data_IF_613967183040
#
_entry.id   IF_613967183040
#
_cell.length_a   1.000
_cell.length_b   1.000
_cell.length_c   1.000
_cell.angle_alpha   90.00
_cell.angle_beta   90.00
_cell.angle_gamma   90.00
#
_symmetry.space_group_name_H-M   'P 1'
#
loop_
_entity.id
_entity.type
_entity.pdbx_description
1 polymer ?
#
# COMPACT_ATOMS: atom_id res chain seq x y z
N UNK A 1 -42.15 -16.18 13.62
CA UNK A 1 -41.48 -16.87 12.33
C UNK A 1 -41.92 -16.39 11.43
N UNK A 2 -43.19 -16.52 10.56
CA UNK A 2 -43.42 -15.73 9.25
C UNK A 2 -43.24 -14.34 9.48
N UNK A 3 -43.07 -13.79 9.85
CA UNK A 3 -43.02 -11.67 10.30
C UNK A 3 -41.27 -11.93 9.80
N UNK A 4 -40.55 -13.01 10.61
CA UNK A 4 -39.22 -12.50 10.54
C UNK A 4 -39.15 -13.56 9.42
N UNK A 5 -39.26 -14.27 8.54
CA UNK A 5 -39.26 -14.39 7.50
C UNK A 5 -39.64 -13.42 6.18
N UNK A 6 -41.05 -13.23 6.22
CA UNK A 6 -40.78 -11.76 5.18
C UNK A 6 -40.14 -11.11 4.94
N UNK A 7 -39.51 -9.99 6.44
CA UNK A 7 -38.50 -9.10 6.53
C UNK A 7 -37.18 -9.39 6.06
N UNK A 8 -36.86 -10.69 6.45
CA UNK A 8 -35.66 -11.56 5.51
C UNK A 8 -36.03 -11.32 4.64
N UNK A 9 -36.77 -11.87 3.77
CA UNK A 9 -36.85 -11.80 1.89
C UNK A 9 -36.48 -10.40 1.48
N UNK A 10 -37.41 -9.44 1.97
CA UNK A 10 -37.96 -8.37 1.56
C UNK A 10 -36.06 -7.28 1.74
N UNK A 11 -35.78 -7.66 2.38
CA UNK A 11 -34.26 -7.23 2.76
C UNK A 11 -33.40 -8.17 1.32
N UNK A 12 -33.60 -9.00 1.43
CA UNK A 12 -32.34 -9.79 0.06
C UNK A 12 -32.87 -9.44 -0.71
N UNK A 13 -34.07 -9.27 -1.12
CA UNK A 13 -34.41 -8.49 -2.29
C UNK A 13 -34.56 -7.48 -3.01
N UNK A 14 -34.32 -6.43 -1.60
CA UNK A 14 -33.69 -4.75 -1.68
C UNK A 14 -31.96 -5.01 -2.02
N UNK A 15 -31.25 -5.82 -1.60
CA UNK A 15 -30.15 -5.98 -1.75
C UNK A 15 -29.69 -6.52 -2.98
N UNK A 16 -30.03 -7.61 -3.67
CA UNK A 16 -30.14 -8.12 -4.68
C UNK A 16 -30.42 -6.81 -6.11
N UNK A 17 -31.63 -6.43 -5.94
CA UNK A 17 -31.99 -4.69 -6.68
C UNK A 17 -30.78 -3.46 -6.52
N UNK A 18 -30.42 -3.48 -5.65
CA UNK A 18 -29.26 -2.71 -5.50
C UNK A 18 -28.00 -2.84 -6.28
N UNK A 19 -27.62 -4.43 -5.95
CA UNK A 19 -26.13 -4.96 -6.76
C UNK A 19 -26.58 -4.67 -8.13
N UNK A 20 -27.70 -5.24 -8.58
CA UNK A 20 -28.18 -4.83 -10.30
C UNK A 20 -27.90 -3.56 -10.57
N UNK A 21 -28.59 -2.72 -9.90
CA UNK A 21 -28.14 -1.05 -10.57
C UNK A 21 -26.65 -0.75 -10.39
N UNK A 22 -26.00 -1.53 -9.70
CA UNK A 22 -24.62 -0.54 -9.16
C UNK A 22 -24.01 -1.12 -10.31
N UNK A 23 -23.93 -2.55 -10.67
CA UNK A 23 -23.76 -3.57 -11.97
C UNK A 23 -23.62 -2.70 -13.13
N UNK A 24 -25.24 -2.21 -13.43
CA UNK A 24 -25.14 -1.69 -14.47
C UNK A 24 -25.05 -0.10 -15.02
N UNK A 25 -24.73 0.50 -13.63
CA UNK A 25 -23.75 1.93 -13.87
C UNK A 25 -22.09 1.65 -14.10
N UNK A 26 -22.14 0.90 -13.30
CA UNK A 26 -20.49 -0.25 -13.33
C UNK A 26 -19.98 -0.20 -15.16
N UNK A 27 -21.42 -0.98 -15.71
CA UNK A 27 -20.81 -1.52 -17.00
C UNK A 27 -20.64 -0.32 -18.20
N UNK A 28 -22.28 0.91 -17.26
CA UNK A 28 -22.30 2.33 -18.46
C UNK A 28 -20.91 2.84 -18.30
N UNK A 29 -20.23 3.33 -17.38
CA UNK A 29 -18.69 3.91 -16.92
C UNK A 29 -17.94 3.24 -17.11
N UNK A 30 -17.39 1.96 -17.51
CA UNK A 30 -16.18 1.35 -17.71
C UNK A 30 -15.51 1.67 -19.07
N UNK A 31 -16.15 2.46 -20.08
CA UNK A 31 -15.35 2.81 -21.26
C UNK A 31 -14.37 3.92 -20.83
N UNK A 32 -15.46 4.76 -20.19
CA UNK A 32 -14.84 6.21 -19.35
C UNK A 32 -13.53 5.77 -18.24
N UNK A 33 -13.56 5.11 -17.62
CA UNK A 33 -12.85 4.68 -16.63
C UNK A 33 -11.36 4.04 -17.33
N UNK A 34 -11.66 2.91 -18.39
CA UNK A 34 -10.42 2.53 -18.94
C UNK A 34 -9.84 3.76 -19.82
N UNK A 35 -10.41 4.89 -20.17
CA UNK A 35 -10.05 6.12 -21.27
C UNK A 35 -9.42 6.81 -20.24
N UNK A 36 -9.80 7.63 -18.73
CA UNK A 36 -9.12 7.98 -17.44
C UNK A 36 -7.89 7.26 -17.39
N UNK A 37 -7.94 5.82 -16.94
CA UNK A 37 -6.57 5.25 -16.95
C UNK A 37 -5.65 4.95 -17.87
N UNK A 38 -6.05 5.44 -19.03
CA UNK A 38 -5.12 5.49 -20.54
C UNK A 38 -4.42 7.19 -20.56
N UNK A 39 -5.01 7.81 -20.20
CA UNK A 39 -4.96 9.15 -19.85
C UNK A 39 -3.60 9.47 -18.93
N UNK A 40 -4.00 8.53 -17.96
CA UNK A 40 -3.21 8.79 -16.39
C UNK A 40 -1.66 7.90 -16.95
N UNK A 41 -1.99 6.63 -17.69
CA UNK A 41 -0.49 6.12 -17.93
C UNK A 41 0.23 6.82 -19.03
N UNK A 42 -0.19 7.00 -20.04
CA UNK A 42 0.33 8.04 -20.84
C UNK A 42 1.27 9.47 -20.23
N UNK A 43 0.55 9.91 -19.70
CA UNK A 43 0.82 11.06 -18.81
C UNK A 43 1.55 10.96 -17.28
N UNK A 44 2.29 9.80 -16.61
CA UNK A 44 2.42 9.51 -15.61
C UNK A 44 3.52 10.30 -14.83
N UNK A 45 3.48 10.97 -13.83
CA UNK A 45 4.50 12.32 -12.52
C UNK A 45 4.26 11.23 -11.51
N UNK A 46 6.05 11.53 -11.47
CA UNK A 46 6.69 10.65 -10.16
C UNK A 46 6.40 11.62 -8.89
N UNK A 47 6.50 10.46 -7.61
CA UNK A 47 6.34 11.18 -6.31
C UNK A 47 6.80 12.31 -5.78
N UNK A 48 5.58 13.08 -5.26
CA UNK A 48 5.54 14.72 -4.97
C UNK A 48 5.90 15.55 -6.03
N UNK A 49 5.58 14.91 -7.43
CA UNK A 49 5.70 15.94 -9.00
C UNK A 49 4.26 15.55 -9.66
N UNK A 50 3.05 14.88 -8.98
CA UNK A 50 1.93 14.64 -9.31
C UNK A 50 0.89 16.10 -9.66
N UNK A 51 1.55 17.23 -10.15
CA UNK A 51 0.91 18.05 -10.63
C UNK A 51 -0.36 18.26 -11.14
N UNK A 52 -0.31 17.80 -12.30
CA UNK A 52 -0.75 18.04 -13.93
C UNK A 52 -1.89 16.66 -13.45
N UNK A 53 -1.55 15.73 -12.56
CA UNK A 53 -2.42 14.67 -12.06
C UNK A 53 -3.48 14.87 -11.20
N UNK A 54 -2.73 16.13 -9.93
CA UNK A 54 -3.70 16.25 -9.15
C UNK A 54 -4.39 17.50 -9.36
N UNK A 55 -4.30 18.29 -11.01
CA UNK A 55 -4.92 19.34 -11.64
C UNK A 55 -6.60 18.45 -12.10
N UNK A 56 -6.12 17.55 -12.79
CA UNK A 56 -6.92 16.97 -13.44
C UNK A 56 -8.01 15.99 -12.25
N UNK A 57 -7.47 15.28 -11.25
CA UNK A 57 -8.39 14.96 -10.48
C UNK A 57 -9.19 15.70 -9.49
N UNK A 58 -8.46 17.35 -9.19
CA UNK A 58 -9.73 18.34 -8.58
C UNK A 58 -10.47 18.62 -9.75
N UNK A 59 -10.16 19.00 -10.71
CA UNK A 59 -11.65 19.53 -11.63
C UNK A 59 -12.16 18.26 -11.72
N UNK A 60 -12.09 17.36 -11.91
CA UNK A 60 -12.80 16.12 -12.32
C UNK A 60 -13.81 16.30 -10.81
N UNK A 61 -13.39 16.03 -9.65
CA UNK A 61 -14.43 16.09 -8.94
C UNK A 61 -15.23 17.31 -8.66
N UNK A 62 -14.39 18.69 -8.50
CA UNK A 62 -15.28 19.88 -8.56
C UNK A 62 -16.32 19.61 -10.00
N UNK A 63 -16.06 19.08 -10.87
CA UNK A 63 -17.63 18.95 -11.99
C UNK A 63 -18.02 18.21 -11.75
N UNK A 64 -17.95 16.80 -10.46
CA UNK A 64 -19.44 16.44 -9.99
C UNK A 64 -19.69 17.01 -9.23
N UNK A 65 -19.72 18.47 -8.86
CA UNK A 65 -20.25 19.01 -7.34
C UNK A 65 -19.69 18.68 -6.06
N UNK A 66 -18.80 18.65 -5.82
CA UNK A 66 -18.36 17.98 -4.68
C UNK A 66 -17.24 19.25 -4.02
N UNK A 67 -17.12 19.19 -2.55
CA UNK A 67 -16.39 20.34 -2.13
C UNK A 67 -14.76 19.51 -2.33
N UNK A 68 -14.12 20.24 -2.80
CA UNK A 68 -12.45 19.15 -3.09
C UNK A 68 -11.41 20.35 -2.47
N UNK A 69 -10.59 20.08 -1.60
CA UNK A 69 -9.03 20.43 -0.54
C UNK A 69 -8.04 19.69 -1.84
N UNK A 70 -6.99 20.22 -2.09
CA UNK A 70 -5.90 20.12 -2.66
C UNK A 70 -4.87 20.46 -1.82
N UNK A 71 -3.80 20.25 -2.76
CA UNK A 71 -2.24 20.93 -1.87
C UNK A 71 -2.12 19.93 -0.61
N UNK A 72 -2.88 18.85 0.14
CA UNK A 72 -2.51 18.32 1.16
C UNK A 72 -0.89 17.12 0.70
N UNK A 73 -0.45 16.95 1.63
CA UNK A 73 1.13 16.35 1.37
C UNK A 73 1.66 16.90 -0.10
N UNK A 74 1.15 18.06 -0.77
CA UNK A 74 2.24 18.54 -1.99
C UNK A 74 0.82 18.53 -2.86
N UNK A 75 0.39 17.25 -2.95
CA UNK A 75 -0.46 17.13 -4.76
C UNK A 75 -1.43 17.03 -4.24
N UNK A 76 -1.58 16.01 -2.84
CA UNK A 76 -3.06 15.13 -2.58
C UNK A 76 -4.19 16.00 -3.30
N UNK A 77 -5.36 15.09 -3.29
CA UNK A 77 -6.44 15.90 -3.11
C UNK A 77 -7.67 15.09 -2.02
N UNK A 78 -8.41 15.35 -2.16
CA UNK A 78 -9.62 14.73 -1.16
C UNK A 78 -11.24 16.02 -1.86
N UNK A 79 -11.58 14.74 -2.57
CA UNK A 79 -13.25 15.49 -2.32
C UNK A 79 -14.31 15.00 -1.68
N UNK A 80 -14.97 16.00 -0.85
CA UNK A 80 -15.97 15.38 -0.35
C UNK A 80 -17.69 15.49 -0.67
N UNK A 81 -18.30 14.37 -0.84
CA UNK A 81 -19.72 14.13 -1.58
C UNK A 81 -20.19 14.10 -0.12
N UNK A 82 -21.35 15.20 0.54
CA UNK A 82 -22.15 14.88 1.03
C UNK A 82 -23.26 14.23 0.89
N UNK A 83 -24.04 13.43 1.31
CA UNK A 83 -25.14 12.37 1.05
C UNK A 83 -26.60 12.94 1.45
N UNK A 84 -27.24 12.81 0.94
CA UNK A 84 -28.66 13.23 1.33
C UNK A 84 -29.29 12.68 2.81
N UNK A 85 -28.79 12.20 3.61
CA UNK A 85 -29.42 11.54 4.67
C UNK A 85 -27.98 11.40 5.59
N UNK A 86 -28.12 11.77 7.06
CA UNK A 86 -26.65 11.96 8.03
C UNK A 86 -27.04 10.10 8.20
N UNK A 87 -25.38 9.98 8.27
CA UNK A 87 -24.51 8.72 8.11
C UNK A 87 -23.64 9.06 8.51
N UNK A 88 -22.42 7.53 8.70
CA UNK A 88 -21.09 7.73 8.57
C UNK A 88 -20.51 8.40 7.36
N UNK A 89 -19.17 8.81 7.89
CA UNK A 89 -18.20 8.73 7.18
C UNK A 89 -17.42 7.59 6.55
N UNK A 90 -17.20 7.71 5.42
CA UNK A 90 -16.72 6.72 4.90
C UNK A 90 -15.31 7.37 3.44
N UNK A 91 -14.12 6.60 3.71
CA UNK A 91 -12.76 7.28 3.23
C UNK A 91 -12.94 6.21 1.72
N UNK A 92 -12.48 6.57 0.62
CA UNK A 92 -12.13 5.71 -0.56
C UNK A 92 -10.68 6.40 -0.60
N UNK A 93 -9.52 5.34 -1.06
CA UNK A 93 -7.95 5.52 -1.31
C UNK A 93 -7.70 5.33 -2.82
N UNK A 94 -6.95 6.70 -3.27
CA UNK A 94 -5.96 5.70 -4.36
C UNK A 94 -4.86 6.42 -4.11
N UNK A 95 -3.86 6.15 -4.88
CA UNK A 95 -2.16 6.35 -4.73
C UNK A 95 -2.00 7.40 -6.06
N UNK A 96 -1.68 7.84 -6.76
CA UNK A 96 -1.24 9.02 -7.45
C UNK A 96 -0.15 9.01 -8.44
N UNK A 97 1.24 8.83 -7.99
CA UNK A 97 2.43 8.58 -8.65
C UNK A 97 2.74 7.56 -9.30
N UNK A 98 3.69 7.84 -10.35
CA UNK A 98 4.33 7.28 -10.89
C UNK A 98 5.83 6.98 -10.98
N UNK A 99 6.62 5.88 -11.11
CA UNK A 99 7.77 5.42 -11.24
C UNK A 99 8.76 5.58 -12.18
N UNK A 100 10.10 6.00 -11.73
CA UNK A 100 11.33 6.09 -12.71
C UNK A 100 11.34 4.97 -12.96
N UNK A 101 10.72 4.56 -14.44
CA UNK A 101 10.72 3.41 -14.94
C UNK A 101 10.88 3.52 -16.43
N UNK A 102 11.56 2.98 -17.32
CA UNK A 102 11.42 3.24 -18.87
C UNK A 102 10.57 2.29 -19.81
N UNK A 103 9.09 2.52 -19.67
CA UNK A 103 8.40 1.42 -20.17
C UNK A 103 8.94 1.12 -21.69
N UNK A 104 8.76 -0.28 -21.92
CA UNK A 104 9.13 -1.36 -22.73
C UNK A 104 7.79 -1.98 -23.68
N UNK A 105 6.91 -1.66 -22.48
CA UNK A 105 5.41 -2.33 -23.41
C UNK A 105 5.16 -1.73 -24.67
N UNK A 106 4.58 -2.52 -25.75
CA UNK A 106 4.29 -2.34 -27.02
C UNK A 106 2.48 -1.59 -26.83
N UNK A 107 1.61 -0.47 -26.54
CA UNK A 107 0.78 -0.28 -25.77
C UNK A 107 0.65 1.42 -26.71
N UNK A 108 -0.61 1.45 -27.54
CA UNK A 108 -1.31 2.91 -28.16
C UNK A 108 -1.22 4.14 -27.04
N UNK A 109 -1.26 3.79 -25.88
CA UNK A 109 -1.00 4.86 -24.28
C UNK A 109 0.24 4.72 -23.67
N UNK A 110 1.30 4.03 -24.01
CA UNK A 110 2.65 3.89 -23.58
C UNK A 110 3.54 4.81 -23.25
N UNK A 111 3.88 4.76 -22.06
CA UNK A 111 4.58 6.90 -21.76
C UNK A 111 5.43 7.05 -22.77
N UNK A 112 5.51 8.40 -22.97
CA UNK A 112 6.99 8.36 -23.29
C UNK A 112 7.62 10.02 -22.48
N UNK A 113 6.95 10.05 -21.48
CA UNK A 113 7.36 10.78 -20.02
C UNK A 113 8.88 10.38 -19.82
N UNK A 114 9.53 11.56 -19.54
CA UNK A 114 10.98 11.46 -19.06
C UNK A 114 11.15 12.40 -18.06
N UNK A 115 11.73 11.81 -16.86
CA UNK A 115 12.18 13.16 -15.88
C UNK A 115 13.70 12.71 -15.02
N UNK A 116 13.70 14.15 -14.23
CA UNK A 116 15.05 13.61 -13.48
C UNK A 116 14.99 13.09 -12.04
N UNK A 117 15.25 11.78 -11.78
CA UNK A 117 15.13 11.48 -10.56
C UNK A 117 16.37 10.90 -9.71
N UNK A 118 16.59 11.42 -8.97
CA UNK A 118 18.04 11.34 -7.44
C UNK A 118 19.15 12.32 -8.87
N UNK A 119 19.17 12.53 -9.63
CA UNK A 119 20.26 13.43 -10.74
C UNK A 119 20.23 12.45 -12.01
N UNK A 120 19.50 11.71 -12.35
CA UNK A 120 19.83 10.31 -13.57
C UNK A 120 18.28 11.13 -14.05
N UNK A 121 18.14 11.26 -15.36
CA UNK A 121 17.39 10.95 -16.50
C UNK A 121 16.81 9.48 -16.49
N UNK A 122 15.06 9.40 -16.35
CA UNK A 122 14.79 8.06 -16.54
C UNK A 122 13.32 8.29 -17.44
N UNK A 123 12.60 7.35 -17.97
CA UNK A 123 11.38 7.44 -18.39
C UNK A 123 10.79 7.40 -17.28
N UNK A 124 9.49 7.74 -16.84
CA UNK A 124 8.41 7.64 -15.93
C UNK A 124 7.09 6.99 -16.39
N UNK A 125 6.54 5.87 -16.33
CA UNK A 125 5.82 4.92 -16.22
C UNK A 125 4.88 4.84 -14.56
N UNK A 126 3.54 4.34 -14.89
CA UNK A 126 2.86 3.69 -14.18
C UNK A 126 2.80 2.24 -13.73
N UNK A 127 4.28 1.91 -12.96
CA UNK A 127 4.71 0.57 -13.10
C UNK A 127 4.30 -0.40 -12.24
N UNK A 128 3.22 0.63 -11.31
CA UNK A 128 2.82 -0.09 -10.44
C UNK A 128 0.95 -0.46 -10.44
N UNK A 129 0.68 0.53 -11.11
CA UNK A 129 -0.56 0.26 -11.43
C UNK A 129 -1.82 1.74 -11.46
N UNK A 130 -0.91 2.47 -10.39
CA UNK A 130 -1.67 3.74 -9.55
C UNK A 130 -2.93 4.33 -10.71
N UNK A 131 -2.38 4.67 -12.08
CA UNK A 131 -3.26 5.06 -12.83
C UNK A 131 -4.76 4.10 -13.00
N UNK A 132 -4.69 2.61 -12.73
CA UNK A 132 -6.17 2.14 -12.30
C UNK A 132 -6.59 2.30 -11.25
N UNK A 133 -5.68 2.36 -9.88
CA UNK A 133 -6.64 3.10 -9.18
C UNK A 133 -7.09 4.11 -8.69
N UNK A 134 -6.85 4.92 -9.45
CA UNK A 134 -7.61 7.04 -9.67
C UNK A 134 -8.87 6.42 -10.47
N UNK A 135 -8.56 5.55 -11.93
CA UNK A 135 -9.79 5.69 -12.66
C UNK A 135 -10.84 4.88 -12.14
N UNK A 136 -10.40 3.92 -11.02
CA UNK A 136 -11.55 2.91 -10.44
C UNK A 136 -12.03 3.97 -9.44
N UNK A 137 -11.02 4.93 -8.39
CA UNK A 137 -12.17 5.90 -7.76
C UNK A 137 -12.46 6.70 -8.34
N UNK A 138 -12.40 7.49 -9.55
CA UNK A 138 -12.91 8.46 -10.51
C UNK A 138 -14.46 7.72 -10.87
N UNK A 139 -14.50 6.50 -11.55
CA UNK A 139 -15.38 5.70 -11.10
C UNK A 139 -16.47 5.38 -10.71
N UNK A 140 -16.27 5.48 -9.23
CA UNK A 140 -17.11 5.02 -7.74
C UNK A 140 -17.47 6.52 -7.69
N UNK A 141 -16.32 7.49 -7.57
CA UNK A 141 -17.09 8.88 -7.29
C UNK A 141 -18.00 9.57 -8.32
N UNK A 142 -18.07 9.08 -9.56
CA UNK A 142 -18.81 9.45 -10.78
C UNK A 142 -20.45 8.43 -9.96
N UNK A 143 -20.66 7.24 -9.87
CA UNK A 143 -21.72 6.46 -9.55
C UNK A 143 -22.06 7.02 -8.51
N UNK A 144 -21.58 7.54 -7.22
CA UNK A 144 -21.96 7.77 -5.41
C UNK A 144 -22.41 8.92 -5.93
N UNK A 145 -22.18 9.91 -6.95
CA UNK A 145 -22.97 11.40 -6.94
C UNK A 145 -24.07 10.80 -8.12
N UNK A 146 -24.03 10.20 -8.70
CA UNK A 146 -25.56 10.10 -9.33
C UNK A 146 -26.34 9.36 -8.19
N UNK A 147 -26.12 8.68 -7.12
CA UNK A 147 -26.77 8.44 -5.94
C UNK A 147 -26.86 8.98 -4.79
N UNK A 148 -26.40 9.87 -4.74
CA UNK A 148 -26.36 10.89 -3.61
C UNK A 148 -27.25 11.47 -2.91
N UNK A 149 -28.58 11.22 -3.56
CA UNK A 149 -30.01 11.43 -2.80
C UNK A 149 -30.60 10.41 -1.82
N UNK A 150 -30.04 8.88 -2.25
CA UNK A 150 -29.98 7.88 -1.55
C UNK A 150 -28.52 7.66 -0.20
N UNK A 151 -27.73 8.08 -0.58
CA UNK A 151 -26.58 7.68 0.52
C UNK A 151 -26.61 8.48 1.87
N UNK A 152 -26.16 7.80 2.96
CA UNK A 152 -26.27 8.33 3.84
C UNK A 152 -25.12 8.45 4.54
N UNK A 153 -25.35 9.79 5.20
CA UNK A 153 -23.82 10.14 5.75
C UNK A 153 -22.81 10.74 4.24
N UNK A 154 -21.15 10.70 4.48
CA UNK A 154 -20.40 11.27 3.70
C UNK A 154 -19.47 10.31 2.88
N UNK A 155 -19.10 10.63 1.97
CA UNK A 155 -17.50 9.96 0.56
C UNK A 155 -16.55 11.21 0.86
N UNK A 156 -15.38 10.98 1.38
CA UNK A 156 -14.09 11.11 1.30
C UNK A 156 -13.66 10.60 0.36
N UNK A 157 -13.30 11.14 -0.84
CA UNK A 157 -12.49 10.75 -2.05
C UNK A 157 -11.49 10.88 -1.83
N UNK A 158 -9.87 10.56 -1.35
CA UNK A 158 -8.66 10.60 -0.68
C UNK A 158 -7.89 10.10 -2.34
N UNK A 159 -7.38 11.31 -2.99
CA UNK A 159 -6.27 10.77 -3.97
C UNK A 159 -4.78 11.34 -3.53
N UNK A 160 -3.72 10.63 -3.12
CA UNK A 160 -2.38 10.26 -2.63
C UNK A 160 -1.25 10.45 -3.11
N UNK A 161 -1.03 10.91 -3.15
CA UNK A 161 0.55 11.29 -3.71
C UNK A 161 1.61 10.37 -2.64
N UNK A 162 2.73 10.23 -3.66
CA UNK A 162 4.07 9.49 -3.12
C UNK A 162 4.32 8.48 -2.36
N UNK A 163 3.38 7.56 -3.36
CA UNK A 163 3.04 6.11 -2.33
C UNK A 163 4.75 5.17 -2.21
N UNK A 164 4.79 5.66 -3.47
CA UNK A 164 6.48 4.78 -3.81
C UNK A 164 7.70 5.60 -3.03
N UNK A 165 7.46 6.19 -2.28
CA UNK A 165 8.52 7.12 -1.44
C UNK A 165 8.83 8.47 -1.71
N UNK A 166 9.26 9.44 -0.83
CA UNK A 166 9.18 10.64 -1.80
C UNK A 166 10.86 11.06 -1.60
N UNK A 167 11.12 11.83 -2.52
CA UNK A 167 12.46 12.07 -3.07
C UNK A 167 13.81 12.75 -1.82
N UNK A 168 14.77 11.94 -1.66
CA UNK A 168 15.57 12.52 -0.52
C UNK A 168 15.41 14.00 0.25
N UNK A 169 15.07 14.23 1.58
CA UNK A 169 14.97 15.18 1.96
C UNK A 169 12.99 16.32 1.84
N UNK A 170 12.63 15.64 1.32
CA UNK A 170 11.12 15.63 1.43
C UNK A 170 10.36 14.77 1.81
N UNK A 171 9.14 15.49 2.62
CA UNK A 171 7.50 14.79 3.04
C UNK A 171 6.67 14.74 2.39
N UNK A 172 6.02 13.84 2.49
CA UNK A 172 5.25 13.21 1.66
C UNK A 172 3.98 11.99 1.51
N UNK A 173 3.37 11.64 0.66
CA UNK A 173 3.02 10.04 0.93
C UNK A 173 1.72 10.14 2.18
N UNK A 174 1.12 8.83 2.45
CA UNK A 174 -0.21 8.77 3.31
C UNK A 174 0.02 9.90 4.99
N UNK A 175 1.35 9.43 5.65
CA UNK A 175 1.95 9.82 6.73
C UNK A 175 1.53 11.36 6.56
N UNK A 176 1.95 12.65 5.47
CA UNK A 176 1.70 13.51 5.10
C UNK A 176 0.26 14.11 5.29
N UNK A 177 -0.44 13.21 4.08
CA UNK A 177 -2.00 13.45 4.05
C UNK A 177 -2.59 13.06 5.33
N UNK A 178 -2.44 12.41 6.33
CA UNK A 178 -3.34 12.04 7.69
C UNK A 178 -2.64 13.08 8.31
N UNK A 179 -1.25 13.60 8.60
CA UNK A 179 -1.30 14.89 8.95
C UNK A 179 -1.80 16.46 9.12
N UNK A 180 -1.81 16.20 7.25
CA UNK A 180 -2.54 17.27 6.99
C UNK A 180 -4.46 17.47 6.78
N UNK A 181 -4.40 16.33 7.51
CA UNK A 181 -6.57 16.35 7.64
C UNK A 181 -7.06 15.60 6.59
N UNK A 182 -6.63 14.87 6.01
CA UNK A 182 -7.13 14.07 4.85
C UNK A 182 -8.72 13.65 5.40
N UNK A 183 -8.26 12.84 6.46
CA UNK A 183 -9.82 11.95 7.44
C UNK A 183 -10.34 12.82 7.93
N UNK A 184 -10.09 14.30 8.36
CA UNK A 184 -10.61 14.98 9.28
C UNK A 184 -11.80 16.22 8.45
N UNK A 185 -12.79 16.86 8.74
CA UNK A 185 -13.82 17.82 8.82
C UNK A 185 -14.62 17.22 7.47
N UNK A 186 -15.13 16.19 7.55
CA UNK A 186 -15.80 15.84 8.40
C UNK A 186 -14.92 14.58 9.02
N UNK A 187 -14.60 13.94 10.58
CA UNK A 187 -13.73 12.97 10.68
C UNK A 187 -14.20 11.41 9.80
N UNK A 188 -13.30 10.62 9.30
CA UNK A 188 -13.86 9.31 8.46
C UNK A 188 -13.95 8.29 9.60
N UNK A 189 -15.15 7.53 9.76
CA UNK A 189 -14.74 6.22 10.55
C UNK A 189 -14.26 5.02 9.95
N UNK A 190 -14.25 5.07 8.56
CA UNK A 190 -13.44 3.68 8.22
C UNK A 190 -13.12 4.14 6.73
N UNK A 191 -12.18 3.54 6.27
CA UNK A 191 -11.03 3.61 4.77
C UNK A 191 -11.39 2.27 3.73
N UNK A 192 -11.48 2.37 2.92
CA UNK A 192 -11.34 1.57 1.98
C UNK A 192 -10.52 1.94 1.00
N UNK A 193 -9.21 0.71 0.74
CA UNK A 193 -8.52 1.04 -0.61
C UNK A 193 -7.84 -0.25 -1.18
N UNK A 194 -7.78 -0.43 -2.45
CA UNK A 194 -6.85 -1.32 -3.40
C UNK A 194 -6.30 -1.23 -4.07
N UNK A 195 -5.68 -2.22 -4.79
CA UNK A 195 -4.16 -2.08 -5.53
C UNK A 195 -4.63 -3.53 -6.34
N UNK A 196 -4.00 -2.89 -7.54
CA UNK A 196 -4.36 -3.84 -8.85
C UNK A 196 -3.49 -5.14 -8.69
N UNK A 197 -3.78 -6.30 -8.91
CA UNK A 197 -2.23 -7.47 -9.32
C UNK A 197 -2.15 -7.99 -10.44
N UNK A 198 -1.49 -7.57 -11.12
CA UNK A 198 -0.81 -8.14 -12.13
C UNK A 198 -0.55 -9.97 -12.28
N UNK A 199 -0.34 -10.11 -10.88
CA UNK A 199 -0.01 -12.01 -10.55
C UNK A 199 -1.63 -12.65 -10.41
N UNK A 200 -2.77 -12.05 -10.64
CA UNK A 200 -4.31 -12.49 -9.74
C UNK A 200 -4.79 -12.36 -10.69
N UNK A 201 -5.43 -13.19 -11.54
CA UNK A 201 -6.29 -13.21 -12.38
C UNK A 201 -7.53 -12.43 -12.55
N UNK A 202 -7.58 -11.83 -13.63
CA UNK A 202 -8.81 -10.81 -14.22
C UNK A 202 -9.69 -11.30 -13.29
N UNK A 203 -11.17 -10.30 -12.47
CA UNK A 203 -12.00 -10.40 -12.00
C UNK A 203 -11.78 -11.04 -10.46
N UNK A 204 -10.54 -11.74 -10.19
CA UNK A 204 -10.62 -11.92 -9.05
C UNK A 204 -10.44 -10.84 -7.87
N UNK A 205 -10.49 -10.61 -6.37
CA UNK A 205 -10.49 -10.53 -5.62
C UNK A 205 -9.81 -10.68 -4.47
N UNK A 206 -8.41 -10.59 -4.00
CA UNK A 206 -7.74 -10.96 -2.96
C UNK A 206 -7.72 -10.02 -1.66
N UNK A 207 -7.65 -10.82 -0.89
CA UNK A 207 -7.73 -10.11 0.82
C UNK A 207 -7.02 -11.05 1.89
N UNK A 208 -6.73 -10.54 2.93
CA UNK A 208 -5.98 -10.97 4.22
C UNK A 208 -6.48 -10.49 5.53
N UNK A 209 -6.99 -10.60 6.53
CA UNK A 209 -7.43 -9.72 8.04
C UNK A 209 -6.09 -9.63 8.68
N UNK A 210 -6.21 -9.05 9.14
CA UNK A 210 -4.70 -8.56 10.14
C UNK A 210 -3.68 -8.03 9.44
N UNK A 211 -2.76 -8.26 9.51
CA UNK A 211 -1.08 -7.53 8.59
C UNK A 211 -0.96 -8.29 7.21
N UNK A 212 -1.62 -7.82 6.17
CA UNK A 212 -1.57 -7.71 5.01
C UNK A 212 -0.37 -7.82 3.96
N UNK A 213 0.10 -6.40 3.97
CA UNK A 213 1.67 -6.50 3.44
C UNK A 213 2.46 -6.11 4.87
N UNK A 214 3.49 -6.12 4.87
CA UNK A 214 4.51 -5.96 6.38
C UNK A 214 4.89 -4.41 6.40
N UNK A 215 5.68 -4.01 7.69
CA UNK A 215 6.06 -3.20 7.96
C UNK A 215 7.52 -2.94 7.44
N UNK A 216 7.77 -1.58 6.94
CA UNK A 216 9.51 -1.87 6.02
C UNK A 216 10.18 -0.48 7.14
N UNK A 217 10.67 -1.29 7.82
CA UNK A 217 12.09 -0.61 8.56
C UNK A 217 13.36 -0.89 7.94
N UNK A 218 14.12 0.19 8.05
CA UNK A 218 15.88 0.27 7.60
C UNK A 218 16.31 -0.17 9.12
N UNK A 219 17.71 -0.49 8.98
CA UNK A 219 18.34 -0.51 10.19
C UNK A 219 19.94 -0.17 10.19
N UNK A 220 20.53 0.23 10.41
CA UNK A 220 22.17 0.87 10.64
C UNK A 220 22.56 0.61 11.85
N UNK A 221 23.60 0.06 11.62
CA UNK A 221 24.66 -0.60 12.80
C UNK A 221 26.41 -0.28 12.51
N UNK A 222 26.80 0.32 13.43
CA UNK A 222 28.02 0.54 13.56
C UNK A 222 28.74 0.02 14.68
N UNK A 223 29.79 -1.18 14.10
CA UNK A 223 30.92 -1.57 15.13
C UNK A 223 31.99 -1.12 14.91
N UNK A 224 31.97 -0.67 16.41
CA UNK A 224 33.70 -0.38 16.55
C UNK A 224 34.52 -1.05 17.61
N UNK A 225 35.74 -1.21 16.68
CA UNK A 225 36.86 -1.84 17.40
C UNK A 225 38.08 -1.40 17.72
N UNK A 226 39.24 -2.21 17.89
CA UNK A 226 40.84 -0.97 17.99
C UNK A 226 41.53 -1.75 16.77
N UNK A 227 42.07 -0.80 15.50
CA UNK A 227 42.68 -1.10 14.62
C UNK A 227 44.01 -1.66 15.33
N UNK A 228 44.47 -2.06 14.59
CA UNK A 228 45.98 -3.70 14.52
C UNK A 228 46.43 -3.93 13.54
N UNK A 229 47.43 -4.40 13.28
CA UNK A 229 48.04 -5.16 12.33
C UNK A 229 47.96 -6.50 12.02
N UNK A 230 47.22 -6.93 11.15
CA UNK A 230 46.57 -8.26 10.64
C UNK A 230 47.27 -9.42 11.22
N UNK A 231 48.33 -9.42 11.29
CA UNK A 231 49.45 -10.87 11.50
C UNK A 231 49.35 -10.46 13.49
N UNK A 232 48.95 -9.57 14.14
CA UNK A 232 49.48 -9.38 15.44
C UNK A 232 47.63 -8.95 15.87
N UNK A 233 46.54 -9.92 16.06
CA UNK A 233 45.04 -9.28 16.28
C UNK A 233 44.71 -9.30 17.75
N UNK A 234 45.67 -9.84 18.32
CA UNK A 234 45.12 -9.54 20.56
C UNK A 234 46.36 -8.32 20.63
N UNK A 235 46.34 -7.59 19.68
CA UNK A 235 46.77 -6.00 20.42
C UNK A 235 45.59 -5.25 19.76
N UNK A 236 44.37 -5.70 19.27
CA UNK A 236 43.10 -4.66 18.40
C UNK A 236 42.32 -5.71 19.23
N UNK A 237 40.86 -5.14 18.47
CA UNK A 237 39.65 -5.71 18.39
C UNK A 237 39.41 -5.31 17.16
N UNK A 238 38.68 -6.75 17.01
CA UNK A 238 38.02 -6.85 15.16
C UNK A 238 36.75 -6.72 15.05
N UNK A 239 36.40 -5.49 14.67
CA UNK A 239 35.12 -5.63 14.18
C UNK A 239 34.36 -5.81 13.15
N UNK A 240 35.40 -6.58 11.88
CA UNK A 240 35.24 -7.84 11.40
C UNK A 240 34.49 -8.39 11.69
N UNK A 241 35.28 -9.45 12.75
CA UNK A 241 34.26 -10.56 13.65
C UNK A 241 33.40 -10.37 14.06
N UNK A 242 33.24 -9.57 14.73
CA UNK A 242 32.26 -8.87 15.52
C UNK A 242 31.11 -9.08 14.51
N UNK A 243 30.99 -8.03 13.57
CA UNK A 243 29.70 -8.11 13.09
C UNK A 243 29.54 -9.63 12.05
N UNK A 244 30.74 -10.21 11.81
CA UNK A 244 30.40 -11.59 11.66
C UNK A 244 29.15 -12.41 12.66
N UNK A 245 29.42 -12.28 13.73
CA UNK A 245 28.45 -12.97 14.89
C UNK A 245 27.39 -11.88 15.33
N UNK A 246 27.29 -10.34 14.70
CA UNK A 246 26.20 -9.81 15.01
C UNK A 246 25.57 -10.09 13.80
N UNK A 247 25.61 -10.67 12.78
CA UNK A 247 24.86 -11.28 11.31
C UNK A 247 24.11 -12.24 11.79
N UNK A 248 25.38 -13.17 12.59
CA UNK A 248 24.54 -14.99 13.23
C UNK A 248 23.32 -14.80 14.06
N UNK A 249 23.90 -13.59 14.70
CA UNK A 249 22.86 -13.12 15.85
C UNK A 249 21.52 -12.83 15.35
N UNK A 250 21.47 -12.41 14.26
CA UNK A 250 20.34 -11.09 13.87
C UNK A 250 19.54 -12.71 13.26
N UNK A 251 20.40 -13.76 12.38
CA UNK A 251 19.42 -14.86 11.92
C UNK A 251 19.27 -15.63 13.38
N UNK A 252 19.63 -15.40 14.17
CA UNK A 252 18.82 -16.35 15.28
C UNK A 252 17.72 -15.79 15.92
N UNK A 253 17.36 -14.18 15.48
CA UNK A 253 16.47 -13.54 15.97
C UNK A 253 15.23 -13.86 15.85
N UNK A 254 15.43 -14.22 13.98
CA UNK A 254 13.64 -15.08 13.30
C UNK A 254 13.86 -16.39 13.58
N UNK A 255 15.04 -16.96 13.51
CA UNK A 255 14.65 -18.28 13.91
C UNK A 255 14.51 -19.36 15.19
N UNK A 256 14.26 -18.53 16.54
CA UNK A 256 14.86 -19.11 18.04
C UNK A 256 13.54 -17.63 18.78
N UNK A 257 13.56 -16.38 18.19
CA UNK A 257 13.03 -15.32 19.20
C UNK A 257 12.12 -14.94 18.66
N UNK A 258 11.25 -15.41 17.73
CA UNK A 258 10.31 -15.25 16.61
C UNK A 258 9.00 -16.29 16.46
N UNK A 259 8.01 -15.62 17.07
CA UNK A 259 6.94 -16.49 17.04
C UNK A 259 6.41 -17.31 15.42
N UNK A 260 7.44 -17.24 14.36
CA UNK A 260 6.66 -17.68 13.12
C UNK A 260 5.39 -18.41 12.56
N UNK A 261 4.96 -19.27 13.95
CA UNK A 261 3.41 -19.75 13.20
C UNK A 261 2.36 -18.32 13.79
N UNK A 262 2.83 -17.51 14.89
CA UNK A 262 1.51 -16.14 14.31
C UNK A 262 2.14 -15.56 13.38
N UNK A 263 2.63 -14.63 12.65
CA UNK A 263 2.98 -14.42 11.40
C UNK A 263 4.35 -14.11 11.25
N UNK A 264 4.83 -13.66 9.70
CA UNK A 264 6.06 -14.33 9.20
C UNK A 264 6.76 -12.55 9.66
N UNK A 265 8.28 -13.23 9.66
CA UNK A 265 9.15 -11.66 9.64
C UNK A 265 10.52 -11.72 9.08
N UNK A 266 11.27 -10.66 8.09
CA UNK A 266 12.32 -11.00 8.15
C UNK A 266 13.17 -9.74 8.63
N UNK A 267 14.53 -10.48 8.57
CA UNK A 267 16.19 -9.30 8.84
C UNK A 267 16.54 -9.68 7.79
N UNK A 268 17.33 -8.60 7.16
CA UNK A 268 18.36 -8.95 6.08
C UNK A 268 19.33 -8.06 6.30
N UNK A 269 20.46 -8.04 6.37
CA UNK A 269 21.66 -7.59 6.32
C UNK A 269 21.89 -7.28 4.21
N UNK A 270 21.94 -6.32 4.01
CA UNK A 270 21.74 -5.86 2.67
C UNK A 270 23.75 -4.94 2.62
N UNK A 271 23.80 -4.56 3.21
CA UNK A 271 24.96 -3.99 3.18
C UNK A 271 25.88 -4.57 4.21
N UNK A 272 27.56 -4.37 4.12
CA UNK A 272 28.50 -4.75 4.95
C UNK A 272 29.66 -3.64 4.78
N UNK A 273 30.37 -2.78 4.97
CA UNK A 273 31.47 -2.27 4.62
C UNK A 273 32.59 -2.17 6.11
N UNK A 274 33.89 -2.17 5.79
CA UNK A 274 34.60 -2.06 6.86
C UNK A 274 36.04 -2.73 5.91
N UNK A 275 37.30 -2.26 6.54
CA UNK A 275 38.61 -1.97 6.39
C UNK A 275 39.08 -1.75 5.11
N UNK A 276 40.20 -1.47 4.82
CA UNK A 276 40.78 -0.79 3.37
C UNK A 276 41.88 -1.52 2.98
N UNK A 277 42.56 -2.80 3.25
CA UNK A 277 43.75 -3.82 3.44
C UNK A 277 43.80 -4.64 3.91
N UNK A 278 44.22 -5.85 3.48
CA UNK A 278 43.74 -7.44 4.01
C UNK A 278 44.74 -7.71 5.40
N UNK A 279 45.73 -6.89 5.28
CA UNK A 279 46.88 -6.89 6.69
C UNK A 279 46.83 -5.71 7.72
N UNK A 280 45.45 -4.83 7.71
CA UNK A 280 44.97 -3.93 8.62
C UNK A 280 43.67 -4.51 9.03
N UNK A 281 43.58 -4.89 10.37
CA UNK A 281 42.16 -4.91 11.39
C UNK A 281 41.55 -3.09 11.33
N UNK A 282 40.54 -3.27 10.80
CA UNK A 282 40.25 -1.69 10.93
C UNK A 282 39.35 -1.35 12.61
N UNK A 283 38.83 -0.17 11.91
CA UNK A 283 38.27 0.79 13.77
C UNK A 283 36.99 0.64 13.60
N UNK A 284 36.53 0.30 12.66
CA UNK A 284 35.10 0.50 11.94
C UNK A 284 34.91 -0.62 10.94
N UNK A 285 33.47 -1.02 11.40
CA UNK A 285 32.36 -1.98 10.33
C UNK A 285 31.11 -1.12 10.40
N UNK A 286 30.44 -0.72 9.36
CA UNK A 286 28.99 -0.17 9.17
C UNK A 286 27.94 -1.59 8.66
N UNK A 287 27.30 -1.65 8.94
CA UNK A 287 26.33 -2.40 8.12
C UNK A 287 24.97 -2.10 8.07
N UNK A 288 23.83 -2.30 6.94
CA UNK A 288 22.64 -2.11 6.96
C UNK A 288 21.64 -2.66 6.38
N UNK A 289 20.19 -2.61 6.32
CA UNK A 289 19.91 -3.83 5.89
C UNK A 289 17.91 -3.21 6.47
N UNK A 290 17.49 -4.35 6.07
CA UNK A 290 15.88 -4.43 6.37
C UNK A 290 15.05 -5.09 6.99
N UNK A 291 14.37 -4.90 7.56
CA UNK A 291 13.54 -5.52 9.01
C UNK A 291 11.77 -5.62 7.86
N UNK A 292 11.25 -6.57 8.22
CA UNK A 292 9.87 -6.78 7.90
C UNK A 292 9.27 -7.73 8.90
N UNK A 293 8.16 -6.87 9.44
CA UNK A 293 7.18 -8.03 10.24
C UNK A 293 5.75 -7.65 9.70
N UNK A 294 4.57 -8.66 10.59
CA UNK A 294 3.26 -8.55 9.84
C UNK A 294 2.62 -8.66 11.21
N UNK A 295 2.96 -8.31 12.63
CA UNK A 295 2.36 -8.38 14.04
C UNK A 295 2.92 -6.89 14.52
N UNK A 296 2.37 -6.28 15.26
CA UNK A 296 2.72 -4.99 16.02
C UNK A 296 3.92 -5.23 17.20
N UNK A 297 3.25 -6.73 17.96
CA UNK A 297 3.75 -6.89 18.92
C UNK A 297 4.95 -7.56 18.82
N UNK A 298 4.82 -8.66 18.09
CA UNK A 298 6.10 -9.29 17.42
C UNK A 298 7.54 -8.25 16.49
N UNK A 299 6.68 -7.09 16.18
CA UNK A 299 7.83 -5.92 15.46
C UNK A 299 8.47 -5.33 16.90
N UNK A 300 7.77 -4.97 17.93
CA UNK A 300 8.03 -4.22 19.13
C UNK A 300 9.67 -5.29 19.52
N UNK A 301 8.66 -6.09 19.97
CA UNK A 301 9.64 -7.21 20.77
C UNK A 301 11.25 -7.71 19.54
N UNK A 302 10.92 -8.15 18.51
CA UNK A 302 12.29 -7.90 17.56
C UNK A 302 12.81 -6.48 17.45
N UNK A 303 13.25 -5.70 17.75
CA UNK A 303 13.26 -4.02 17.67
C UNK A 303 13.99 -4.02 18.91
N UNK A 304 13.11 -4.34 19.96
CA UNK A 304 14.36 -4.50 21.47
C UNK A 304 15.50 -5.49 21.51
N UNK A 305 14.75 -7.24 21.06
CA UNK A 305 16.44 -8.06 21.06
C UNK A 305 17.26 -7.91 20.05
N UNK A 306 16.59 -6.97 19.22
CA UNK A 306 17.92 -6.47 17.62
C UNK A 306 18.69 -5.98 18.75
N UNK A 307 18.52 -4.75 19.26
CA UNK A 307 19.37 -3.59 19.90
C UNK A 307 19.90 -4.53 21.06
N UNK A 308 19.11 -5.23 22.01
CA UNK A 308 20.04 -5.47 23.18
C UNK A 308 21.20 -6.49 22.31
N UNK A 309 20.88 -7.38 21.41
CA UNK A 309 21.50 -8.65 21.21
C UNK A 309 23.01 -7.86 20.04
N UNK A 310 22.76 -6.88 19.48
CA UNK A 310 24.03 -6.26 18.64
C UNK A 310 24.71 -5.59 19.78
N UNK A 311 24.19 -4.97 20.85
CA UNK A 311 25.43 -4.50 21.92
C UNK A 311 26.02 -5.31 22.46
N UNK A 312 25.08 -6.78 23.01
CA UNK A 312 25.72 -7.61 23.75
C UNK A 312 27.05 -8.29 23.19
N UNK A 313 26.87 -8.53 21.79
CA UNK A 313 27.63 -9.75 20.66
C UNK A 313 28.90 -8.57 20.79
N UNK A 314 28.73 -7.34 20.46
CA UNK A 314 29.78 -6.21 20.43
C UNK A 314 30.96 -6.43 21.47
N UNK A 315 30.10 -5.95 23.12
CA UNK A 315 30.75 -6.35 24.18
C UNK A 315 31.43 -7.31 24.58
N UNK A 316 31.13 -8.45 24.37
CA UNK A 316 31.38 -9.63 24.77
C UNK A 316 33.20 -9.99 23.52
N UNK A 317 32.89 -9.69 22.59
CA UNK A 317 34.27 -9.04 22.19
C UNK A 317 35.19 -8.07 22.22
N UNK A 318 34.98 -7.59 23.43
CA UNK A 318 35.45 -6.24 23.65
C UNK A 318 35.70 -4.48 22.94
N UNK A 319 34.19 -5.18 21.98
CA UNK A 319 34.14 -4.05 21.26
C UNK A 319 32.52 -3.04 21.39
N UNK A 320 31.93 -1.94 20.82
CA UNK A 320 31.29 -1.91 21.16
C UNK A 320 29.92 -1.80 19.63
N UNK A 321 28.86 -1.56 19.96
CA UNK A 321 28.12 -1.49 18.60
C UNK A 321 26.98 -0.33 18.53
N UNK A 322 26.76 0.51 17.81
CA UNK A 322 25.83 2.02 17.66
C UNK A 322 24.83 0.63 16.71
N UNK A 323 23.44 1.08 17.00
CA UNK A 323 21.87 0.39 16.07
C UNK A 323 21.28 1.52 16.21
N UNK A 324 20.87 1.88 14.56
CA UNK A 324 19.38 2.99 14.51
C UNK A 324 18.67 1.88 13.87
N UNK A 325 17.01 1.73 14.56
CA UNK A 325 16.23 1.36 13.67
C UNK A 325 15.39 2.56 13.44
N UNK A 326 14.80 2.82 11.63
CA UNK A 326 13.57 3.58 11.27
C UNK A 326 12.21 3.32 11.91
N UNK A 327 11.70 4.47 11.86
CA UNK A 327 10.12 4.13 12.26
C UNK A 327 9.51 2.99 11.26
N UNK A 328 10.52 3.66 9.58
CA UNK A 328 9.82 2.98 8.57
C UNK A 328 8.22 2.85 8.43
N UNK A 329 7.84 2.13 7.07
CA UNK A 329 6.13 2.12 6.95
C UNK A 329 5.64 0.79 8.03
N UNK A 330 4.03 1.60 8.36
CA UNK A 330 3.84 0.82 9.04
C UNK A 330 3.29 -0.26 8.62
N UNK A 331 2.69 -1.50 9.42
CA UNK A 331 1.72 -2.87 9.00
C UNK A 331 0.21 -2.40 8.56
N UNK A 332 0.01 -2.71 7.14
CA UNK A 332 -1.08 -2.46 6.55
C UNK A 332 -1.85 -3.70 7.16
N UNK A 333 -2.50 -3.40 8.05
CA UNK A 333 -3.07 -3.91 9.43
C UNK A 333 -4.66 -3.84 8.75
N UNK A 334 -5.53 -4.63 8.12
CA UNK A 334 -7.14 -5.05 7.94
C UNK A 334 -7.53 -5.19 8.89
N UNK A 335 -8.18 -4.26 9.71
CA UNK A 335 -9.06 -4.67 10.97
C UNK A 335 -10.00 -5.75 10.92
N UNK A 336 -10.47 -6.54 11.33
CA UNK A 336 -10.33 -7.99 11.57
C UNK A 336 -12.18 -7.96 11.36
N UNK A 337 -12.74 -7.28 12.25
CA UNK A 337 -14.16 -6.87 12.10
C UNK A 337 -14.95 -6.34 11.01
N UNK A 338 -14.08 -5.64 10.73
CA UNK A 338 -14.12 -4.49 9.71
C UNK A 338 -13.72 -5.59 7.92
N UNK A 339 -13.43 -6.59 8.51
CA UNK A 339 -13.25 -7.37 7.33
C UNK A 339 -13.57 -8.10 7.17
N UNK A 340 -14.53 -9.17 8.12
CA UNK A 340 -15.31 -9.92 8.44
C UNK A 340 -16.92 -9.48 7.92
N UNK A 341 -16.61 -8.28 8.41
CA UNK A 341 -18.21 -7.72 8.16
C UNK A 341 -18.63 -7.09 6.39
N UNK A 342 -16.89 -6.86 5.76
CA UNK A 342 -17.35 -6.23 4.41
C UNK A 342 -17.00 -7.63 3.26
N UNK A 343 -16.71 -8.57 3.39
CA UNK A 343 -15.96 -9.78 2.62
C UNK A 343 -17.16 -10.12 2.18
N UNK A 344 -18.43 -10.23 2.79
CA UNK A 344 -19.79 -10.66 1.90
C UNK A 344 -19.81 -9.66 0.68
N UNK A 345 -19.79 -8.20 0.98
CA UNK A 345 -19.93 -6.98 0.16
C UNK A 345 -18.76 -7.20 -1.36
N UNK A 346 -17.49 -7.57 -0.71
CA UNK A 346 -16.68 -8.31 -2.29
C UNK A 346 -17.13 -9.19 -2.40
N UNK A 347 -17.39 -10.34 -2.32
CA UNK A 347 -18.40 -11.67 -2.61
C UNK A 347 -19.23 -11.10 -3.70
N UNK A 348 -19.68 -10.36 -3.19
CA UNK A 348 -21.15 -9.69 -4.29
C UNK A 348 -20.54 -8.85 -5.26
N UNK A 349 -19.37 -8.53 -5.38
CA UNK A 349 -19.11 -7.16 -6.05
C UNK A 349 -18.34 -8.07 -7.45
N UNK A 350 -17.57 -9.43 -7.15
CA UNK A 350 -16.97 -10.04 -8.38
C UNK A 350 -17.27 -11.94 -8.12
N UNK A 351 -18.04 -12.43 -7.47
CA UNK A 351 -18.42 -13.45 -7.51
C UNK A 351 -17.92 -14.38 -6.35
N UNK A 352 -18.60 -14.97 -5.55
CA UNK A 352 -18.07 -15.00 -4.19
C UNK A 352 -16.68 -16.24 -4.42
N UNK A 353 -16.95 -17.36 -5.76
CA UNK A 353 -16.13 -18.31 -6.01
C UNK A 353 -14.79 -16.84 -6.45
N UNK A 354 -14.50 -15.88 -6.66
CA UNK A 354 -13.60 -15.29 -7.04
C UNK A 354 -12.61 -14.52 -5.97
N UNK A 355 -13.30 -14.45 -4.80
CA UNK A 355 -12.84 -13.45 -3.80
C UNK A 355 -11.85 -14.88 -2.90
N UNK A 356 -10.69 -14.19 -2.42
CA UNK A 356 -10.09 -15.55 -1.48
C UNK A 356 -9.03 -15.19 -0.61
N UNK A 357 -8.66 -15.44 0.33
CA UNK A 357 -8.16 -15.16 1.52
C UNK A 357 -6.44 -15.64 0.82
N UNK A 358 -5.60 -15.00 0.85
CA UNK A 358 -4.23 -15.12 0.75
C UNK A 358 -3.15 -14.52 2.04
N UNK A 359 -2.49 -15.55 1.58
CA UNK A 359 -0.83 -15.20 2.63
C UNK A 359 -0.44 -14.08 2.85
N UNK A 360 -0.03 -13.12 3.34
CA UNK A 360 0.49 -11.95 3.95
C UNK A 360 1.86 -11.74 2.97
N UNK A 361 1.90 -10.46 2.53
CA UNK A 361 3.12 -10.13 1.29
C UNK A 361 4.08 -9.39 2.29
N UNK A 362 5.14 -9.36 1.81
CA UNK A 362 6.36 -8.88 2.63
C UNK A 362 7.18 -7.21 1.72
N UNK A 363 6.13 -7.29 1.05
CA UNK A 363 6.21 -6.08 0.56
C UNK A 363 5.62 -5.00 1.18
N UNK A 364 5.40 -3.44 1.14
CA UNK A 364 5.03 -2.20 2.73
C UNK A 364 4.35 -1.66 1.64
N UNK A 365 2.95 -0.89 1.93
CA UNK A 365 2.22 -0.07 1.35
C UNK A 365 1.70 0.98 2.44
N UNK A 366 2.39 2.32 2.27
CA UNK A 366 1.53 3.26 3.13
C UNK A 366 0.27 3.57 3.68
N UNK A 367 -0.62 2.90 3.23
CA UNK A 367 -2.14 2.71 3.30
C UNK A 367 -2.30 2.66 4.86
N UNK A 368 -1.42 2.01 5.32
CA UNK A 368 -1.16 1.53 6.88
C UNK A 368 -1.20 2.66 7.86
N UNK A 369 -0.76 4.20 7.27
CA UNK A 369 -0.61 5.28 8.15
C UNK A 369 -2.32 6.09 8.43
N UNK A 370 -2.98 5.63 7.13
CA UNK A 370 -4.78 5.98 7.77
C UNK A 370 -5.45 4.95 8.40
N UNK A 371 -4.61 3.20 8.30
CA UNK A 371 -5.58 2.53 9.02
C UNK A 371 -5.01 2.45 10.64
N UNK A 372 -3.81 3.51 10.71
CA UNK A 372 -3.35 3.67 12.29
C UNK A 372 -4.48 4.41 12.96
N UNK A 373 -5.19 5.23 12.31
CA UNK A 373 -5.75 6.20 12.86
C UNK A 373 -7.87 6.07 12.86
N UNK A 374 -7.94 4.95 11.78
CA UNK A 374 -9.08 4.46 11.90
C UNK A 374 -9.48 2.57 11.22
N UNK A 375 -10.11 2.05 11.28
CA UNK A 375 -10.22 0.57 10.67
C UNK A 375 -10.48 0.93 9.32
N UNK A 376 -9.57 0.13 8.71
CA UNK A 376 -9.29 0.15 7.34
C UNK A 376 -9.64 -0.93 6.67
N UNK A 377 -9.90 -1.52 5.26
CA UNK A 377 -10.02 -2.82 4.77
C UNK A 377 -9.17 -2.33 3.02
N UNK A 378 -7.61 -3.12 3.24
CA UNK A 378 -6.89 -3.15 2.18
C UNK A 378 -7.33 -4.07 1.43
N UNK A 379 -7.57 -4.64 -0.08
CA UNK A 379 -7.49 -5.49 -0.77
C UNK A 379 -6.80 -5.74 -2.20
N UNK A 380 -6.66 -6.91 -2.82
CA UNK A 380 -6.23 -6.72 -4.67
C UNK A 380 -7.43 -6.85 -5.40
N UNK A 381 -7.52 -6.65 -6.53
CA UNK A 381 -8.29 -6.59 -7.66
C UNK A 381 -7.29 -7.22 -8.55
N UNK A 382 -7.75 -8.62 -9.23
CA UNK A 382 -6.80 -9.31 -10.36
C UNK A 382 -7.00 -8.17 -11.76
N UNK A 383 -5.33 -8.45 -12.27
CA UNK A 383 -5.33 -7.89 -13.27
C UNK A 383 -4.55 -8.42 -14.24
N UNK A 384 -4.32 -9.90 -14.05
CA UNK A 384 -3.53 -10.48 -15.03
C UNK A 384 -4.34 -11.21 -16.01
N UNK A 385 -4.29 -11.65 -17.77
CA UNK A 385 -4.71 -11.45 -17.89
C UNK A 385 -5.06 -13.34 -18.01
N UNK A 386 -6.01 -14.17 -18.50
CA UNK A 386 -6.56 -15.35 -18.19
C UNK A 386 -5.32 -16.38 -19.01
N UNK A 387 -5.35 -15.75 -20.12
CA UNK A 387 -4.38 -16.50 -21.06
C UNK A 387 -3.05 -16.28 -20.81
N UNK A 388 -2.68 -15.55 -19.97
CA UNK A 388 -1.05 -15.29 -19.42
C UNK A 388 -0.93 -16.33 -18.36
N UNK A 389 0.04 -17.20 -17.65
CA UNK A 389 0.81 -18.10 -16.67
C UNK A 389 1.23 -16.99 -15.36
N UNK A 390 1.50 -17.60 -14.48
CA UNK A 390 1.54 -16.21 -13.60
C UNK A 390 3.31 -16.28 -13.74
N UNK A 391 4.07 -17.38 -13.70
CA UNK A 391 5.15 -17.45 -14.32
C UNK A 391 6.19 -16.09 -15.27
N UNK A 392 4.99 -15.76 -16.32
CA UNK A 392 5.51 -15.29 -17.71
C UNK A 392 4.76 -13.95 -17.33
N UNK A 393 4.10 -13.12 -16.37
CA UNK A 393 3.40 -11.95 -16.15
C UNK A 393 5.03 -10.82 -15.63
N UNK A 394 4.67 -10.18 -16.30
CA UNK A 394 5.90 -9.09 -15.49
C UNK A 394 5.39 -8.61 -14.15
N UNK A 395 6.28 -8.75 -13.14
CA UNK A 395 6.26 -8.09 -12.08
C UNK A 395 5.52 -6.35 -11.82
N UNK A 396 5.01 -5.77 -11.03
CA UNK A 396 4.86 -4.58 -10.88
C UNK A 396 6.64 -3.79 -10.53
N UNK A 397 6.74 -2.96 -10.61
CA UNK A 397 7.99 -1.77 -11.29
C UNK A 397 8.81 -2.52 -12.03
N UNK A 398 8.59 -2.78 -13.03
CA UNK A 398 8.91 -3.39 -14.21
C UNK A 398 9.21 -2.82 -15.46
N UNK A 399 10.02 -2.79 -16.48
CA UNK A 399 9.68 -1.66 -17.66
C UNK A 399 8.07 -2.23 -18.39
N UNK A 400 8.20 -3.73 -18.13
CA UNK A 400 6.94 -5.04 -18.91
C UNK A 400 5.52 -5.05 -18.20
N UNK A 401 5.89 -4.32 -17.07
CA UNK A 401 4.30 -4.28 -16.47
C UNK A 401 3.28 -3.94 -17.14
N UNK A 402 2.10 -4.78 -17.20
CA UNK A 402 1.07 -4.87 -17.67
C UNK A 402 0.07 -5.50 -17.16
N UNK A 403 -1.49 -5.32 -17.65
CA UNK A 403 -2.64 -5.57 -16.50
C UNK A 403 -3.86 -5.94 -17.83
N UNK A 404 -4.69 -6.38 -18.12
CA UNK A 404 -6.18 -6.57 -18.26
C UNK A 404 -6.79 -5.64 -17.57
N UNK A 405 -7.27 -4.43 -18.17
CA UNK A 405 -8.28 -3.33 -17.93
C UNK A 405 -9.76 -3.90 -18.03
N UNK A 406 -9.56 -4.61 -18.13
CA UNK A 406 -11.57 -5.43 -18.33
C UNK A 406 -11.75 -5.94 -16.07
N UNK A 407 -10.77 -6.13 -15.49
CA UNK A 407 -11.02 -6.18 -13.93
C UNK A 407 -10.74 -4.90 -13.38
N UNK A 408 -10.56 -3.55 -13.96
CA UNK A 408 -11.00 -2.23 -13.21
C UNK A 408 -12.60 -2.12 -12.75
N UNK A 409 -13.43 -2.68 -13.54
CA UNK A 409 -15.16 -3.02 -12.91
C UNK A 409 -15.34 -3.74 -11.53
N UNK A 410 -14.47 -4.60 -11.69
CA UNK A 410 -14.76 -5.35 -10.32
C UNK A 410 -13.90 -4.61 -8.84
N UNK A 411 -13.20 -3.69 -9.39
CA UNK A 411 -12.94 -2.53 -8.36
C UNK A 411 -13.87 -1.42 -8.16
N UNK A 412 -14.21 -0.57 -9.27
CA UNK A 412 -15.38 0.52 -8.76
C UNK A 412 -16.60 -0.45 -8.19
N UNK A 413 -16.66 -1.34 -8.64
CA UNK A 413 -17.90 -2.33 -8.29
C UNK A 413 -17.81 -2.34 -6.93
N UNK A 414 -16.31 -2.73 -6.48
CA UNK A 414 -16.24 -3.51 -4.90
C UNK A 414 -16.72 -1.71 -4.33
N UNK A 415 -15.79 -0.77 -4.43
CA UNK A 415 -15.66 0.34 -3.69
C UNK A 415 -17.35 0.81 -3.52
N UNK A 416 -17.78 0.77 -4.39
CA UNK A 416 -19.43 1.75 -4.34
C UNK A 416 -19.77 0.82 -3.48
N UNK A 417 -19.82 -0.79 -3.95
CA UNK A 417 -20.87 -1.56 -2.80
C UNK A 417 -19.96 -1.41 -1.49
N UNK A 418 -18.78 -1.47 -0.84
CA UNK A 418 -18.72 -1.27 0.26
C UNK A 418 -19.25 -0.22 0.86
N UNK A 419 -18.66 1.17 0.47
CA UNK A 419 -19.39 2.75 0.56
C UNK A 419 -21.13 2.06 0.47
N UNK A 420 -21.93 1.81 0.47
CA UNK A 420 -23.19 1.58 0.53
C UNK A 420 -23.87 0.78 1.66
N UNK A 421 -22.55 -0.62 1.46
CA UNK A 421 -23.08 -0.86 2.61
C UNK A 421 -22.78 -1.32 3.99
N UNK A 422 -21.32 -0.42 4.03
CA UNK A 422 -20.85 0.16 4.99
C UNK A 422 -21.98 1.16 5.89
N UNK A 423 -22.54 2.09 5.19
CA UNK A 423 -23.46 3.29 5.08
C UNK A 423 -25.16 2.75 5.72
N UNK A 424 -25.12 1.89 4.85
CA UNK A 424 -26.63 0.70 5.55
C UNK A 424 -27.52 1.05 4.20
N UNK A 425 -27.17 1.62 3.21
CA UNK A 425 -27.88 1.83 2.24
C UNK A 425 -28.61 0.83 1.24
N UNK A 426 -30.12 0.60 1.57
CA UNK A 426 -30.47 -0.51 0.55
C UNK A 426 -31.57 0.07 -0.74
N UNK A 427 -31.47 -0.73 -1.89
CA UNK A 427 -33.06 -0.17 -2.46
C UNK A 427 -34.11 0.05 -2.11
N UNK A 428 -34.95 0.99 -2.36
CA UNK A 428 -36.31 1.40 -2.31
C UNK A 428 -37.01 0.40 -3.01
#
# INVERSE_FOLDING_TARGET
MRKILMTACLIAMGMQAMAQKVDQMVAEIEPKVIEWRRDFHQNPELSNREFETSKKVAAFLEGLGMEVQTGLANTGVVGILKGGKPGPVVALRADMDGLPVTERVDLPFASKVKSEYNGIESGVMHACGHDTHMAMLMGAAEILTKMKKDLKGTVKFVFQPAEEGVPPGEEGGAEMMVKDGALKNPDAEVIFGLHISAQTDVGKITYKPRGTLAAAQRFHIKVHGKQAHGSAPWQGVDPIVISAQIINGLQSLISRDTELTKEAAVISVGLIRGGVRNNIIPEEVEMMGTIRTLDYDMQKKLNETMEFRVKSIAESYGGTAEIEISKGIPITYNDPELTAKMVPTLERSAGKENVKQINAITGAEDFSFYQKEIPGLFFFVGGKPLDVKVEDTASHHTPDFFIDESGMKVGVASLVNLTLDYMGVKAK
#
